data_IF_078396026303
#
_entry.id   IF_078396026303
#
_cell.length_a   1.000
_cell.length_b   1.000
_cell.length_c   1.000
_cell.angle_alpha   90.00
_cell.angle_beta   90.00
_cell.angle_gamma   90.00
#
_symmetry.space_group_name_H-M   'P 1'
#
loop_
_entity.id
_entity.type
_entity.pdbx_description
1 polymer ?
#
# COMPACT_ATOMS: atom_id res chain seq x y z
N UNK A 1 45.57 8.11 -23.99
CA UNK A 1 45.29 6.95 -22.66
C UNK A 1 44.32 7.68 -21.86
N UNK A 2 43.94 9.30 -21.67
CA UNK A 2 43.61 10.00 -20.79
C UNK A 2 41.65 10.04 -21.30
N UNK A 3 41.55 10.34 -22.66
CA UNK A 3 40.61 10.03 -23.04
C UNK A 3 39.33 9.22 -22.99
N UNK A 4 40.53 7.88 -23.19
CA UNK A 4 39.51 6.48 -23.13
C UNK A 4 38.93 5.74 -21.33
N UNK A 5 39.66 6.37 -20.83
CA UNK A 5 39.52 6.93 -18.76
C UNK A 5 38.47 7.49 -18.53
N UNK A 6 38.12 8.52 -19.57
CA UNK A 6 36.84 9.32 -19.27
C UNK A 6 35.50 8.72 -20.09
N UNK A 7 36.06 7.92 -21.33
CA UNK A 7 34.78 7.34 -21.65
C UNK A 7 34.06 6.40 -20.82
N UNK A 8 35.18 5.72 -19.90
CA UNK A 8 34.70 4.53 -19.32
C UNK A 8 34.13 5.13 -18.02
N UNK A 9 34.13 5.99 -17.47
CA UNK A 9 33.25 6.30 -16.27
C UNK A 9 31.97 7.28 -16.75
N UNK A 10 31.86 7.45 -17.82
CA UNK A 10 30.64 8.16 -18.19
C UNK A 10 29.61 6.93 -18.72
N UNK A 11 29.70 5.53 -19.17
CA UNK A 11 28.96 4.44 -19.47
C UNK A 11 28.91 3.64 -18.38
N UNK A 12 29.83 3.93 -17.05
CA UNK A 12 29.46 3.39 -15.55
C UNK A 12 28.34 3.76 -15.00
N UNK A 13 28.61 5.27 -14.80
CA UNK A 13 27.36 6.28 -14.67
C UNK A 13 26.05 5.77 -15.17
N UNK A 14 26.04 6.22 -16.35
CA UNK A 14 24.77 5.58 -17.47
C UNK A 14 23.95 3.97 -16.87
N UNK A 15 24.60 3.09 -16.53
CA UNK A 15 24.07 1.84 -16.26
C UNK A 15 23.38 1.96 -14.90
N UNK A 16 22.97 3.25 -14.28
CA UNK A 16 22.05 3.15 -12.94
C UNK A 16 20.74 3.49 -13.13
N UNK A 17 20.09 3.68 -14.26
CA UNK A 17 18.99 4.24 -14.61
C UNK A 17 17.98 3.06 -14.64
N UNK A 18 17.98 2.25 -13.66
CA UNK A 18 16.65 1.12 -13.45
C UNK A 18 15.59 2.01 -13.06
N UNK A 19 14.74 1.83 -14.68
CA UNK A 19 13.32 2.37 -14.91
C UNK A 19 13.11 0.83 -14.01
N UNK A 20 12.72 0.91 -12.81
CA UNK A 20 11.80 0.12 -11.95
C UNK A 20 10.36 0.11 -12.21
N UNK A 21 10.33 -1.06 -12.94
CA UNK A 21 8.54 -0.86 -13.18
C UNK A 21 7.38 -1.40 -11.96
N UNK A 22 7.38 -0.22 -11.99
CA UNK A 22 5.92 -0.44 -9.80
C UNK A 22 4.85 -1.37 -10.68
N UNK A 23 4.44 -1.70 -12.13
CA UNK A 23 3.11 -2.11 -12.14
C UNK A 23 3.32 -3.89 -11.44
N UNK A 24 2.07 -4.42 -11.37
CA UNK A 24 2.72 -5.46 -10.48
C UNK A 24 1.47 -5.66 -8.85
N UNK A 25 1.56 -6.74 -8.20
CA UNK A 25 0.72 -7.40 -7.25
C UNK A 25 1.56 -6.72 -6.55
N UNK A 26 1.22 -6.21 -4.85
CA UNK A 26 1.93 -5.90 -3.84
C UNK A 26 0.81 -6.92 -2.54
N UNK A 27 1.37 -6.48 -1.64
CA UNK A 27 0.45 -7.77 -0.63
C UNK A 27 1.34 -7.22 0.71
N UNK A 28 0.63 -6.83 1.69
CA UNK A 28 1.06 -6.53 3.14
C UNK A 28 2.00 -7.75 3.58
N UNK A 29 3.35 -7.22 4.21
CA UNK A 29 4.05 -8.13 5.00
C UNK A 29 3.53 -9.11 6.30
N UNK A 30 2.50 -8.76 6.47
CA UNK A 30 1.76 -9.20 7.85
C UNK A 30 0.00 -8.89 7.57
N UNK A 31 -0.36 -9.67 8.76
CA UNK A 31 -1.97 -9.21 8.70
C UNK A 31 -2.41 -7.86 9.80
N UNK A 32 -2.82 -6.99 9.44
CA UNK A 32 -2.74 -6.21 10.20
C UNK A 32 -3.92 -6.43 11.54
N UNK A 33 -3.53 -6.16 12.73
CA UNK A 33 -4.46 -6.35 13.45
C UNK A 33 -4.44 -7.77 13.79
N UNK A 34 -3.60 -8.44 13.27
CA UNK A 34 -3.44 -10.73 13.12
C UNK A 34 -4.57 -10.87 12.26
N UNK A 35 -5.41 -10.31 11.83
CA UNK A 35 -6.38 -10.81 10.22
C UNK A 35 -6.64 -10.07 9.25
N UNK A 36 -5.98 -8.85 9.20
CA UNK A 36 -5.98 -7.91 7.94
C UNK A 36 -5.23 -8.30 6.63
N UNK A 37 -5.00 -8.27 5.61
CA UNK A 37 -4.38 -8.34 4.21
C UNK A 37 -5.38 -6.98 3.46
N UNK A 38 -3.80 -6.61 3.40
CA UNK A 38 -4.03 -5.34 2.13
C UNK A 38 -3.56 -5.87 1.06
N UNK A 39 -4.06 -5.77 -0.60
CA UNK A 39 -3.54 -6.73 -1.34
C UNK A 39 -3.97 -4.77 -2.63
N UNK A 40 -2.66 -4.66 -3.25
CA UNK A 40 -2.96 -3.80 -4.17
C UNK A 40 -2.23 -4.29 -5.75
N UNK A 41 -3.27 -4.35 -6.79
CA UNK A 41 -2.90 -4.70 -7.96
C UNK A 41 -2.21 -3.79 -9.01
N UNK A 42 -1.32 -2.96 -9.31
CA UNK A 42 -1.19 -1.78 -10.35
C UNK A 42 -1.02 -2.08 -11.35
N UNK A 43 -1.89 -1.80 -12.39
CA UNK A 43 -1.66 -1.89 -13.78
C UNK A 43 -0.95 -1.61 -15.07
N UNK A 44 -0.71 -1.57 -16.37
CA UNK A 44 0.25 -0.60 -17.19
C UNK A 44 -0.86 0.20 -17.74
N UNK A 45 -1.68 0.38 -17.20
CA UNK A 45 -2.91 1.61 -17.62
C UNK A 45 -3.32 2.50 -17.07
N UNK A 46 -2.45 3.05 -16.06
CA UNK A 46 -2.45 3.72 -14.54
C UNK A 46 -4.34 2.72 -14.26
N UNK A 47 -4.27 2.21 -13.98
CA UNK A 47 -5.85 1.56 -12.99
C UNK A 47 -5.08 0.54 -11.72
N UNK A 48 -5.67 0.49 -10.89
CA UNK A 48 -5.27 -0.56 -9.84
C UNK A 48 -6.91 -1.48 -9.66
N UNK A 49 -6.05 -2.59 -8.80
CA UNK A 49 -7.03 -2.91 -7.37
C UNK A 49 -6.90 -3.04 -6.40
N UNK A 50 -8.25 -3.17 -5.52
CA UNK A 50 -7.23 -3.21 -4.39
C UNK A 50 -8.33 -3.97 -3.67
N UNK A 51 -7.70 -4.60 -2.66
CA UNK A 51 -8.82 -5.39 -2.01
C UNK A 51 -7.54 -5.34 -0.50
N UNK A 52 -9.25 -5.18 0.43
CA UNK A 52 -8.86 -5.63 1.90
C UNK A 52 -9.42 -6.45 2.95
N UNK A 53 -9.05 -7.29 3.31
CA UNK A 53 -9.56 -8.66 3.31
C UNK A 53 -9.15 -9.36 4.50
N UNK A 54 -9.94 -10.44 5.25
CA UNK A 54 -9.76 -10.93 6.85
C UNK A 54 -11.44 -11.18 7.07
N UNK A 55 -11.47 -12.19 8.38
CA UNK A 55 -12.29 -12.92 8.82
C UNK A 55 -13.82 -12.16 8.59
N UNK A 56 -14.08 -11.08 8.99
CA UNK A 56 -15.40 -10.21 8.60
C UNK A 56 -15.14 -9.18 8.00
N UNK A 57 -14.57 -9.06 7.13
CA UNK A 57 -14.61 -7.76 6.09
C UNK A 57 -13.66 -8.17 5.09
N UNK A 58 -14.80 -8.02 3.88
CA UNK A 58 -13.59 -8.29 2.35
C UNK A 58 -14.11 -7.36 1.30
N UNK A 59 -13.22 -6.31 1.05
CA UNK A 59 -13.86 -4.89 0.42
C UNK A 59 -12.73 -5.10 -0.71
N UNK A 60 -13.36 -4.75 -1.91
CA UNK A 60 -12.91 -4.77 -3.14
C UNK A 60 -13.06 -3.80 -3.70
N UNK A 61 -11.90 -3.18 -4.24
CA UNK A 61 -12.30 -1.33 -4.78
C UNK A 61 -11.22 -1.36 -6.16
N UNK A 62 -11.62 -0.24 -7.30
CA UNK A 62 -10.46 0.22 -7.91
C UNK A 62 -10.66 1.22 -7.81
N UNK A 63 -9.20 1.77 -9.45
CA UNK A 63 -9.26 3.16 -9.60
C UNK A 63 -8.10 3.55 -10.21
N UNK A 64 -7.69 4.68 -10.05
CA UNK A 64 -6.59 5.34 -11.05
C UNK A 64 -5.74 5.52 -10.15
N UNK A 65 -4.04 5.39 -10.63
CA UNK A 65 -2.99 5.71 -9.85
C UNK A 65 -2.52 6.88 -10.65
N UNK A 66 -1.58 7.89 -9.74
CA UNK A 66 -0.02 9.14 -10.46
C UNK A 66 0.74 8.67 -9.59
N UNK A 67 2.12 8.65 -10.31
CA UNK A 67 2.88 8.91 -9.73
C UNK A 67 3.91 9.99 -9.85
N UNK A 68 4.41 10.64 -8.60
CA UNK A 68 4.94 11.78 -9.08
C UNK A 68 6.41 11.51 -7.48
N UNK A 69 7.69 11.44 -8.60
CA UNK A 69 8.87 11.01 -8.07
C UNK A 69 8.69 9.76 -7.63
N UNK A 70 8.79 9.53 -6.24
CA UNK A 70 8.87 8.28 -5.53
C UNK A 70 7.57 8.23 -4.67
N UNK A 71 6.68 8.89 -4.94
CA UNK A 71 5.66 8.88 -4.60
C UNK A 71 4.36 8.16 -5.41
N UNK A 72 3.95 7.17 -4.87
CA UNK A 72 2.44 6.83 -5.74
C UNK A 72 0.99 7.04 -4.86
N UNK A 73 0.24 8.36 -5.46
CA UNK A 73 -0.94 8.35 -5.10
C UNK A 73 -2.29 7.21 -5.95
N UNK A 74 -2.91 6.94 -4.70
CA UNK A 74 -4.27 6.26 -5.51
C UNK A 74 -5.38 7.21 -5.01
N UNK A 75 -6.54 7.27 -6.22
CA UNK A 75 -7.78 7.54 -6.15
C UNK A 75 -8.54 6.68 -6.41
N UNK A 76 -9.55 5.87 -5.57
CA UNK A 76 -10.57 5.01 -5.68
C UNK A 76 -11.40 5.81 -6.48
N UNK A 77 -12.35 5.05 -7.64
CA UNK A 77 -13.09 5.21 -8.19
C UNK A 77 -14.72 5.42 -7.65
N UNK A 78 -15.17 4.71 -6.57
CA UNK A 78 -15.99 4.70 -5.76
C UNK A 78 -15.93 5.66 -4.87
N UNK A 79 -17.23 6.63 -4.81
CA UNK A 79 -17.86 7.32 -4.38
C UNK A 79 -18.24 7.12 -2.42
N UNK A 80 -18.27 7.41 -1.74
CA UNK A 80 -18.26 7.18 -0.38
C UNK A 80 -19.96 6.91 -0.36
N UNK A 81 -20.38 5.73 -0.12
CA UNK A 81 -21.71 4.89 0.36
C UNK A 81 -22.29 4.21 -1.01
N UNK A 82 -21.25 4.15 -2.30
CA UNK A 82 -21.43 3.41 -3.17
C UNK A 82 -21.32 2.12 -3.13
N UNK A 83 -22.12 0.79 -3.85
CA UNK A 83 -21.53 -0.72 -3.53
C UNK A 83 -20.81 -1.10 -5.29
N UNK A 84 -19.77 -0.85 -5.34
CA UNK A 84 -18.95 -1.75 -6.59
C UNK A 84 -19.30 -3.36 -7.07
N UNK A 85 -18.67 -3.62 -5.94
CA UNK A 85 -19.01 -5.46 -6.24
C UNK A 85 -20.39 -5.93 -5.59
N UNK A 86 -20.72 -6.96 -6.00
CA UNK A 86 -22.26 -8.07 -5.57
C UNK A 86 -21.59 -8.37 -4.10
N UNK A 87 -19.95 -8.88 -4.07
CA UNK A 87 -19.58 -8.99 -2.81
C UNK A 87 -18.73 -8.43 -1.41
N UNK A 88 -19.35 -6.88 -1.68
CA UNK A 88 -19.02 -5.81 -0.83
C UNK A 88 -20.22 -6.45 -0.30
N UNK A 89 -19.76 -7.13 0.86
CA UNK A 89 -21.26 -7.43 2.40
C UNK A 89 -20.83 -5.41 2.62
N UNK A 90 -21.95 -4.78 2.46
CA UNK A 90 -22.36 -3.40 3.26
C UNK A 90 -22.68 -4.20 4.59
N UNK A 91 -22.01 -4.20 5.27
CA UNK A 91 -21.37 -4.61 6.50
C UNK A 91 -21.71 -3.39 7.74
N UNK A 92 -22.40 -3.89 8.66
CA UNK A 92 -22.51 -3.52 9.37
C UNK A 92 -20.95 -2.98 10.83
N UNK A 93 -19.89 -3.61 9.97
CA UNK A 93 -18.56 -3.25 9.86
C UNK A 93 -18.04 -1.90 9.88
N UNK A 94 -18.75 -1.39 8.74
CA UNK A 94 -18.55 0.24 8.51
C UNK A 94 -19.14 1.34 9.73
N UNK A 95 -20.14 0.47 9.89
CA UNK A 95 -20.95 1.39 11.52
C UNK A 95 -19.61 1.34 12.79
N UNK A 96 -19.55 0.05 12.88
CA UNK A 96 -18.72 0.15 13.85
C UNK A 96 -16.97 0.05 13.78
N UNK A 97 -16.65 0.35 12.83
CA UNK A 97 -15.36 0.07 12.42
C UNK A 97 -14.48 1.21 12.89
N UNK A 98 -14.75 2.21 13.09
CA UNK A 98 -14.02 3.44 13.21
C UNK A 98 -13.04 3.63 11.59
N UNK A 99 -13.78 3.99 10.60
CA UNK A 99 -13.52 4.23 9.04
C UNK A 99 -11.83 3.93 9.00
N UNK A 100 -11.69 2.86 8.49
CA UNK A 100 -10.39 2.10 8.10
C UNK A 100 -9.68 2.65 6.90
N UNK A 101 -11.00 3.46 6.53
CA UNK A 101 -10.76 3.88 4.80
C UNK A 101 -11.44 5.14 4.75
N UNK A 102 -10.88 6.35 5.35
CA UNK A 102 -10.96 7.70 5.19
C UNK A 102 -11.12 7.98 4.26
N UNK A 103 -12.51 7.65 2.98
CA UNK A 103 -12.74 8.43 1.75
C UNK A 103 -12.83 10.12 1.25
N UNK A 104 -12.14 10.90 2.59
CA UNK A 104 -12.21 11.64 2.26
C UNK A 104 -10.53 11.77 0.95
N UNK A 105 -11.03 12.66 -0.29
CA UNK A 105 -10.13 12.81 -1.29
C UNK A 105 -9.08 14.14 -0.66
N UNK A 106 -8.09 13.79 -0.61
CA UNK A 106 -7.16 14.47 -0.28
C UNK A 106 -6.32 15.20 -1.47
N UNK A 107 -6.05 16.59 -1.42
CA UNK A 107 -5.04 16.96 -2.36
C UNK A 107 -4.01 17.83 -1.99
N UNK A 108 -2.61 17.26 -2.96
CA UNK A 108 -1.37 17.46 -3.06
C UNK A 108 -0.75 18.04 -4.10
N UNK A 109 -0.40 19.34 -4.31
CA UNK A 109 -0.24 19.99 -5.66
C UNK A 109 -0.88 20.12 -7.34
N UNK A 110 -2.59 19.76 -6.82
CA UNK A 110 -3.29 19.39 -7.73
C UNK A 110 -3.69 17.88 -7.64
N UNK A 111 -3.11 17.24 -7.32
CA UNK A 111 -3.10 15.42 -7.58
C UNK A 111 -4.14 15.27 -6.30
N UNK A 112 -5.49 14.76 -6.83
CA UNK A 112 -6.67 14.37 -6.01
C UNK A 112 -6.43 13.04 -5.92
N UNK A 113 -6.24 12.45 -4.26
CA UNK A 113 -6.26 11.07 -3.80
C UNK A 113 -6.56 10.91 -2.50
N UNK A 114 -7.11 9.03 -2.19
CA UNK A 114 -7.64 8.76 -1.04
C UNK A 114 -6.44 8.24 -0.49
N UNK A 115 -5.68 7.32 -0.99
CA UNK A 115 -4.26 7.03 -0.16
C UNK A 115 -3.03 7.43 -1.13
N UNK A 116 -1.72 7.46 -0.45
CA UNK A 116 -0.33 7.98 -0.16
C UNK A 116 0.31 6.63 0.05
N UNK A 117 1.48 7.00 -0.94
CA UNK A 117 2.71 5.71 -0.50
C UNK A 117 3.86 6.20 -0.91
N UNK A 118 4.93 5.91 -0.59
CA UNK A 118 6.80 6.11 -0.75
C UNK A 118 6.76 4.65 -1.66
N UNK A 119 7.43 4.51 -2.27
CA UNK A 119 7.89 3.99 -3.53
C UNK A 119 8.88 3.60 -3.33
N UNK A 120 9.67 2.32 -3.23
CA UNK A 120 11.33 1.96 -2.01
C UNK A 120 11.20 0.52 -2.67
N UNK A 121 12.08 -0.13 -3.61
CA UNK A 121 13.08 -1.33 -3.87
C UNK A 121 11.70 -2.23 -3.62
N UNK A 122 10.85 -2.32 -4.21
CA UNK A 122 9.49 -3.42 -4.58
C UNK A 122 8.64 -3.17 -3.16
N UNK A 123 8.61 -2.16 -2.99
CA UNK A 123 7.92 -2.05 -1.34
C UNK A 123 7.26 -0.71 -1.55
N UNK A 124 5.94 -0.36 -0.93
CA UNK A 124 5.50 0.74 -0.68
C UNK A 124 4.72 0.79 0.66
N UNK A 125 5.28 1.72 0.90
CA UNK A 125 5.50 2.38 2.58
C UNK A 125 4.01 3.42 2.45
N UNK A 126 3.61 2.97 3.44
CA UNK A 126 1.78 3.53 3.55
C UNK A 126 2.27 5.11 4.39
N UNK A 127 1.62 6.27 3.65
CA UNK A 127 1.55 7.58 4.70
C UNK A 127 -0.12 7.22 5.33
N UNK A 128 0.25 7.47 6.97
CA UNK A 128 -1.00 8.12 7.55
C UNK A 128 -1.76 9.12 7.09
N UNK A 129 -2.85 8.64 6.95
CA UNK A 129 -4.15 10.41 6.42
C UNK A 129 -4.31 11.41 7.59
N UNK A 130 -4.11 11.24 8.44
CA UNK A 130 -4.21 12.21 9.60
C UNK A 130 -3.43 13.36 9.99
N UNK A 131 -2.04 12.63 9.60
CA UNK A 131 -1.20 13.79 9.61
C UNK A 131 0.05 13.75 8.52
N UNK A 132 0.00 12.72 7.58
CA UNK A 132 0.84 12.64 6.69
C UNK A 132 1.87 12.35 6.65
N UNK A 133 2.29 10.96 7.67
CA UNK A 133 3.34 11.14 7.96
C UNK A 133 4.00 9.70 7.85
N UNK A 134 4.95 9.22 7.09
CA UNK A 134 4.86 8.16 7.26
C UNK A 134 4.93 6.65 8.29
N UNK A 135 3.70 5.47 7.97
CA UNK A 135 3.84 4.66 8.48
C UNK A 135 5.12 3.31 8.73
N UNK A 136 5.80 3.99 9.74
CA UNK A 136 6.99 3.18 10.34
C UNK A 136 6.52 1.80 10.55
N UNK A 137 6.05 1.60 11.61
CA UNK A 137 5.79 0.20 12.25
C UNK A 137 3.91 0.16 13.06
N UNK A 138 3.65 -1.00 12.73
CA UNK A 138 2.74 -1.76 13.15
C UNK A 138 2.48 -2.85 14.38
N UNK A 139 1.62 -3.09 15.36
CA UNK A 139 1.20 -4.00 16.02
C UNK A 139 0.96 -5.27 15.43
N UNK A 140 2.31 -6.56 15.26
CA UNK A 140 1.95 -7.46 14.81
C UNK A 140 1.95 -8.24 15.91
N UNK A 141 0.89 -9.48 15.93
CA UNK A 141 0.43 -10.55 17.14
C UNK A 141 0.84 -11.61 16.76
N UNK A 142 1.19 -12.25 17.20
CA UNK A 142 2.06 -13.42 17.50
C UNK A 142 1.35 -14.80 17.38
N UNK A 143 0.84 -15.43 16.29
CA UNK A 143 0.35 -16.78 16.01
C UNK A 143 0.33 -18.21 17.30
N UNK A 144 1.40 -17.35 18.20
CA UNK A 144 1.62 -18.49 19.44
C UNK A 144 0.66 -18.24 20.51
N UNK A 145 -0.44 -19.36 20.16
CA UNK A 145 -1.44 -19.46 21.20
C UNK A 145 -1.07 -20.54 22.64
N UNK A 146 -0.09 -19.09 23.52
CA UNK A 146 -0.16 -19.55 24.56
C UNK A 146 -1.20 -19.85 25.70
N UNK A 147 -2.27 -20.34 25.59
CA UNK A 147 -3.21 -20.71 26.01
C UNK A 147 -3.21 -21.15 27.87
N UNK A 148 -2.03 -20.86 27.80
CA UNK A 148 -1.94 -21.79 29.53
C UNK A 148 -1.49 -20.92 30.68
N UNK A 149 -0.93 -19.61 29.98
CA UNK A 149 -0.60 -18.51 31.30
C UNK A 149 0.06 -16.97 31.03
N UNK A 150 -0.35 -16.79 29.44
CA UNK A 150 -0.06 -15.44 28.79
C UNK A 150 -0.55 -15.13 27.65
N UNK A 151 -1.48 -14.15 27.10
CA UNK A 151 -2.46 -14.69 25.94
C UNK A 151 -1.15 -13.54 25.17
N UNK A 152 -2.14 -13.42 24.10
CA UNK A 152 -1.25 -13.20 22.38
C UNK A 152 -0.19 -12.18 22.41
N UNK A 153 0.79 -12.49 22.72
CA UNK A 153 1.85 -11.17 22.48
C UNK A 153 1.72 -10.48 21.34
N UNK A 154 2.28 -8.78 21.43
CA UNK A 154 1.98 -8.10 20.26
C UNK A 154 3.60 -7.05 20.25
N UNK A 155 4.11 -7.12 18.96
CA UNK A 155 5.52 -6.11 18.70
C UNK A 155 4.81 -5.87 17.80
N UNK A 156 5.65 -4.32 17.97
CA UNK A 156 6.06 -3.70 16.89
C UNK A 156 7.06 -3.98 15.77
N UNK A 157 6.28 -4.36 14.77
CA UNK A 157 7.29 -4.83 13.36
C UNK A 157 6.70 -3.35 12.25
N UNK A 158 7.98 -3.31 11.41
CA UNK A 158 8.10 -2.91 10.00
C UNK A 158 6.86 -2.76 9.10
N UNK A 159 6.10 -2.14 8.89
CA UNK A 159 4.86 -2.22 7.82
C UNK A 159 5.23 -1.98 6.55
N UNK A 160 4.96 -2.56 5.59
CA UNK A 160 4.69 -2.23 3.96
C UNK A 160 4.15 -3.26 3.17
N UNK A 161 3.85 -2.98 2.08
CA UNK A 161 3.28 -4.10 0.80
C UNK A 161 4.48 -4.20 0.19
N UNK A 162 4.72 -5.29 -0.01
CA UNK A 162 6.18 -6.21 -0.28
C UNK A 162 5.02 -6.71 -2.08
N UNK A 163 5.71 -6.34 -3.17
CA UNK A 163 5.94 -6.89 -4.43
C UNK A 163 5.96 -8.16 -4.66
N UNK A 164 4.73 -8.73 -5.03
CA UNK A 164 4.73 -10.18 -5.13
C UNK A 164 4.72 -11.06 -6.60
N UNK A 165 4.41 -9.97 -7.39
CA UNK A 165 4.97 -10.18 -8.97
C UNK A 165 4.73 -8.64 -9.38
#
# INVERSE_FOLDING_TARGET
>A
MKILKFILIITILNSCASNKKIEGKYTSNFADLGFFITTINLKDDKTFEYNFSGDLVNQELTGTYIIDKNLLYLKFSKEKFEIESKNDSLSITEIFSGNYHNYEVQNEKGIQFHRKFKIGNNKLFSYRIDNGKLVKHAKKYSDNKRYLFLGPTSKMKKIFLQKIE
#
